data_IF_155154263813
#
_entry.id   IF_155154263813
#
_cell.length_a   1.000
_cell.length_b   1.000
_cell.length_c   1.000
_cell.angle_alpha   90.00
_cell.angle_beta   90.00
_cell.angle_gamma   90.00
#
_symmetry.space_group_name_H-M   'P 1'
#
loop_
_entity.id
_entity.type
_entity.pdbx_description
1 polymer ?
#
# COMPACT_ATOMS: atom_id res chain seq x y z
N UNK A 1 -74.94 71.78 -6.18
CA UNK A 1 -74.48 71.12 -5.00
C UNK A 1 -73.20 72.34 -4.60
N UNK A 2 -72.00 72.07 -5.96
CA UNK A 2 -71.52 73.84 -5.77
C UNK A 2 -72.12 75.02 -5.12
N UNK A 3 -73.22 75.42 -5.63
CA UNK A 3 -73.86 76.61 -5.40
C UNK A 3 -74.13 76.84 -4.28
N UNK A 4 -74.62 75.56 -3.32
CA UNK A 4 -75.06 75.45 -1.83
C UNK A 4 -73.72 75.98 -1.33
N UNK A 5 -72.64 75.52 -1.52
CA UNK A 5 -72.05 75.50 -0.63
C UNK A 5 -71.05 76.76 -0.68
N UNK A 6 -70.92 77.68 -1.64
CA UNK A 6 -70.77 78.81 -1.57
C UNK A 6 -71.52 79.63 -0.97
N UNK A 7 -72.98 79.45 -1.07
CA UNK A 7 -73.84 80.05 -0.51
C UNK A 7 -73.63 80.28 1.36
N UNK A 8 -73.30 78.87 1.65
CA UNK A 8 -72.94 78.99 2.88
C UNK A 8 -71.23 79.46 3.56
N UNK A 9 -70.42 79.57 2.57
CA UNK A 9 -69.00 80.14 2.74
C UNK A 9 -69.71 81.63 2.77
N UNK A 10 -70.07 82.34 1.81
CA UNK A 10 -70.09 83.54 1.59
C UNK A 10 -71.02 84.23 2.99
N UNK A 11 -71.79 83.24 3.30
CA UNK A 11 -72.86 83.85 4.77
C UNK A 11 -72.03 83.34 6.02
N UNK A 12 -71.02 82.10 6.37
CA UNK A 12 -70.39 82.03 7.69
C UNK A 12 -68.70 82.82 7.10
N UNK A 13 -68.31 83.53 6.59
CA UNK A 13 -66.85 83.41 6.21
C UNK A 13 -66.51 84.73 6.03
N UNK A 14 -67.72 85.20 5.65
CA UNK A 14 -67.01 86.79 4.32
C UNK A 14 -66.49 86.86 3.53
N UNK A 15 -66.29 85.65 3.00
CA UNK A 15 -65.32 85.90 1.62
C UNK A 15 -66.16 84.90 0.21
N UNK A 16 -66.15 86.02 -0.67
CA UNK A 16 -66.86 85.80 -1.62
C UNK A 16 -65.74 84.67 -2.57
N UNK A 17 -66.13 83.33 -2.59
CA UNK A 17 -65.54 82.49 -3.23
C UNK A 17 -65.98 81.98 -4.79
N UNK A 18 -65.43 82.61 -6.18
CA UNK A 18 -66.39 81.94 -6.92
C UNK A 18 -65.77 80.70 -7.83
N UNK A 19 -66.43 79.94 -7.63
CA UNK A 19 -66.22 78.27 -8.90
C UNK A 19 -66.38 78.87 -10.30
N UNK A 20 -65.59 79.03 -10.74
CA UNK A 20 -65.95 79.00 -12.51
C UNK A 20 -65.63 77.55 -12.67
N UNK A 21 -66.24 77.52 -14.23
CA UNK A 21 -65.78 76.30 -14.80
C UNK A 21 -64.25 75.86 -15.40
N UNK A 22 -63.25 76.59 -15.61
CA UNK A 22 -61.94 76.61 -15.22
C UNK A 22 -61.35 75.81 -13.95
N UNK A 23 -62.06 76.20 -12.81
CA UNK A 23 -61.49 74.88 -11.88
C UNK A 23 -61.57 73.96 -11.57
N UNK A 24 -63.25 73.27 -12.10
CA UNK A 24 -63.68 71.95 -12.85
C UNK A 24 -62.68 71.02 -13.67
N UNK A 25 -62.09 72.18 -14.89
CA UNK A 25 -61.17 71.53 -15.40
C UNK A 25 -59.55 71.56 -15.01
N UNK A 26 -59.49 72.30 -14.52
CA UNK A 26 -58.34 72.26 -13.48
C UNK A 26 -58.19 70.77 -12.64
N UNK A 27 -59.40 71.09 -11.91
CA UNK A 27 -59.56 69.35 -11.08
C UNK A 27 -59.01 68.30 -11.48
N UNK A 28 -60.04 68.27 -13.19
CA UNK A 28 -59.20 67.19 -13.53
C UNK A 28 -58.33 66.67 -14.44
N UNK A 29 -57.60 67.93 -14.61
CA UNK A 29 -56.52 67.70 -15.10
C UNK A 29 -55.38 67.41 -14.03
N UNK A 30 -55.72 67.89 -12.88
CA UNK A 30 -54.98 67.45 -11.10
C UNK A 30 -55.20 65.38 -10.96
N UNK A 31 -56.86 65.06 -10.77
CA UNK A 31 -57.17 63.72 -11.26
C UNK A 31 -55.97 62.97 -12.00
N UNK A 32 -56.32 63.39 -13.41
CA UNK A 32 -55.54 62.90 -14.76
C UNK A 32 -54.37 62.40 -13.98
N UNK A 33 -53.53 63.50 -13.53
CA UNK A 33 -52.05 63.43 -13.21
C UNK A 33 -52.01 62.68 -12.10
N UNK A 34 -52.34 62.70 -11.16
CA UNK A 34 -52.42 62.45 -9.70
C UNK A 34 -52.53 60.74 -10.15
N UNK A 35 -53.69 60.58 -10.91
CA UNK A 35 -53.89 59.08 -11.48
C UNK A 35 -52.83 58.36 -12.30
N UNK A 36 -52.12 58.90 -13.25
CA UNK A 36 -51.02 58.48 -13.46
C UNK A 36 -49.58 58.32 -12.58
N UNK A 37 -49.34 59.28 -12.08
CA UNK A 37 -48.63 59.23 -10.72
C UNK A 37 -48.74 57.77 -9.91
N UNK A 38 -50.02 57.73 -9.32
CA UNK A 38 -49.97 56.52 -8.33
C UNK A 38 -50.13 55.04 -9.15
N UNK A 39 -50.71 55.49 -10.55
CA UNK A 39 -50.46 54.28 -11.28
C UNK A 39 -49.18 53.76 -11.64
N UNK A 40 -48.22 54.65 -12.16
CA UNK A 40 -46.37 54.55 -11.80
C UNK A 40 -46.22 53.75 -10.53
N UNK A 41 -46.68 54.88 -10.02
CA UNK A 41 -45.86 53.53 -8.35
C UNK A 41 -46.29 52.38 -8.45
N UNK A 42 -47.43 51.96 -8.07
CA UNK A 42 -47.86 50.50 -8.71
C UNK A 42 -47.38 49.68 -9.46
N UNK A 43 -47.22 50.24 -10.88
CA UNK A 43 -46.42 49.54 -11.82
C UNK A 43 -44.96 49.28 -10.82
N UNK A 44 -44.36 50.25 -10.76
CA UNK A 44 -42.84 49.87 -10.44
C UNK A 44 -42.41 49.41 -8.97
N UNK A 45 -44.14 48.92 -7.89
CA UNK A 45 -43.89 48.19 -6.93
C UNK A 45 -44.48 47.06 -6.99
N UNK A 46 -45.27 46.58 -8.25
CA UNK A 46 -45.69 45.00 -8.49
C UNK A 46 -44.15 44.84 -9.50
N UNK A 47 -43.58 45.67 -9.97
CA UNK A 47 -42.45 45.38 -10.98
C UNK A 47 -41.23 44.47 -10.21
N UNK A 48 -40.87 45.41 -8.65
CA UNK A 48 -39.75 44.84 -7.96
C UNK A 48 -40.53 43.57 -7.24
N UNK A 49 -41.37 43.91 -6.81
CA UNK A 49 -41.93 42.62 -6.26
C UNK A 49 -42.09 41.70 -7.32
N UNK A 50 -42.32 41.38 -8.25
CA UNK A 50 -42.30 40.39 -9.37
C UNK A 50 -40.89 39.90 -9.77
N UNK A 51 -40.10 40.91 -9.92
CA UNK A 51 -38.26 40.51 -9.88
C UNK A 51 -38.06 39.83 -8.75
N UNK A 52 -37.99 40.12 -7.24
CA UNK A 52 -37.70 39.42 -6.41
C UNK A 52 -38.22 38.38 -6.27
N UNK A 53 -39.78 37.81 -6.36
CA UNK A 53 -40.34 36.29 -6.28
C UNK A 53 -39.11 35.73 -7.58
N UNK A 54 -39.24 36.47 -8.16
CA UNK A 54 -38.52 35.42 -9.71
C UNK A 54 -37.32 35.23 -9.38
N UNK A 55 -36.42 35.81 -8.56
CA UNK A 55 -34.98 36.07 -8.03
C UNK A 55 -34.85 34.75 -6.69
N UNK A 56 -35.81 34.58 -6.38
CA UNK A 56 -36.29 33.87 -5.06
C UNK A 56 -36.33 32.13 -5.64
N UNK A 57 -37.38 32.27 -6.45
CA UNK A 57 -37.60 31.19 -7.35
C UNK A 57 -36.37 30.65 -8.15
N UNK A 58 -35.26 31.24 -8.53
CA UNK A 58 -34.66 30.84 -9.17
C UNK A 58 -33.44 30.36 -7.90
N UNK A 59 -33.40 30.65 -7.17
CA UNK A 59 -32.41 30.84 -5.81
C UNK A 59 -32.91 29.23 -5.38
N UNK A 60 -33.99 29.08 -5.06
CA UNK A 60 -35.14 27.78 -4.56
C UNK A 60 -34.31 26.27 -5.48
N UNK A 61 -34.72 26.76 -6.69
CA UNK A 61 -33.93 25.84 -7.42
C UNK A 61 -32.85 25.43 -7.44
N UNK A 62 -31.71 26.46 -7.71
CA UNK A 62 -31.02 26.35 -7.36
C UNK A 62 -29.83 25.40 -6.18
N UNK A 63 -30.67 25.97 -5.32
CA UNK A 63 -30.09 25.19 -3.59
C UNK A 63 -30.94 23.41 -3.48
N UNK A 64 -31.87 23.55 -4.73
CA UNK A 64 -32.29 21.98 -4.66
C UNK A 64 -31.37 21.10 -5.22
N UNK A 65 -31.16 21.82 -6.69
CA UNK A 65 -30.40 21.52 -7.22
C UNK A 65 -28.99 20.41 -6.47
N UNK A 66 -28.08 21.75 -5.89
CA UNK A 66 -27.10 21.26 -5.03
C UNK A 66 -27.42 20.75 -4.03
N UNK A 67 -28.68 20.62 -2.93
CA UNK A 67 -28.77 19.67 -2.02
C UNK A 67 -28.43 18.13 -2.87
N UNK A 68 -28.97 17.65 -4.25
CA UNK A 68 -29.16 16.52 -4.87
C UNK A 68 -27.58 16.30 -5.33
N UNK A 69 -27.03 17.06 -6.01
CA UNK A 69 -25.56 16.70 -6.22
C UNK A 69 -24.64 16.94 -4.52
N UNK A 70 -25.10 17.24 -3.84
CA UNK A 70 -23.93 17.41 -2.63
C UNK A 70 -24.53 15.68 -1.75
N UNK A 71 -25.84 15.18 -1.82
CA UNK A 71 -25.67 14.09 -1.64
C UNK A 71 -25.92 12.96 -1.97
N UNK A 72 -25.50 13.25 -3.56
CA UNK A 72 -24.47 12.07 -4.43
C UNK A 72 -23.09 11.77 -3.81
N UNK A 73 -22.43 12.98 -3.94
CA UNK A 73 -20.70 13.19 -3.43
C UNK A 73 -20.83 12.82 -2.15
N UNK A 74 -21.18 12.93 -1.24
CA UNK A 74 -21.48 12.07 -0.15
C UNK A 74 -21.44 10.79 0.03
N UNK A 75 -22.25 10.52 -0.69
CA UNK A 75 -22.24 8.71 -0.73
C UNK A 75 -21.51 8.33 -2.02
N UNK A 76 -20.85 9.49 -3.07
CA UNK A 76 -19.62 8.42 -3.07
C UNK A 76 -18.01 8.64 -2.53
N UNK A 77 -18.27 10.00 -1.67
CA UNK A 77 -16.83 10.27 -0.66
C UNK A 77 -17.23 8.64 0.42
N UNK A 78 -18.24 8.49 1.01
CA UNK A 78 -18.35 7.37 1.91
C UNK A 78 -18.15 5.74 1.15
N UNK A 79 -17.79 5.78 0.34
CA UNK A 79 -17.50 4.50 -0.72
C UNK A 79 -16.21 4.45 -0.57
N UNK A 80 -15.74 5.91 -0.88
CA UNK A 80 -14.07 6.02 -1.84
C UNK A 80 -13.72 5.64 -0.46
N UNK A 81 -13.73 5.98 1.28
CA UNK A 81 -13.56 6.49 1.81
C UNK A 81 -13.47 4.73 2.62
N UNK A 82 -14.10 4.25 2.67
CA UNK A 82 -14.50 2.82 3.08
C UNK A 82 -13.61 2.27 2.00
N UNK A 83 -13.13 2.23 0.42
CA UNK A 83 -12.42 1.39 0.31
C UNK A 83 -10.80 1.81 0.38
N UNK A 84 -10.48 3.31 0.03
CA UNK A 84 -8.87 3.50 1.35
C UNK A 84 -9.08 2.78 2.56
N UNK A 85 -9.85 2.81 3.40
CA UNK A 85 -9.67 2.35 4.97
C UNK A 85 -9.47 0.61 4.48
N UNK A 86 -10.16 0.08 4.00
CA UNK A 86 -9.71 -1.22 3.43
C UNK A 86 -8.41 -1.79 2.77
N UNK A 87 -8.09 -0.70 1.38
CA UNK A 87 -6.44 -0.73 1.27
C UNK A 87 -6.10 -0.46 2.30
N UNK A 88 -5.72 0.53 3.23
CA UNK A 88 -4.74 0.74 4.58
C UNK A 88 -4.49 -0.22 5.30
N UNK A 89 -6.14 -1.04 5.18
CA UNK A 89 -5.82 -2.49 6.42
C UNK A 89 -4.66 -3.39 5.67
N UNK A 90 -5.23 -3.81 4.17
CA UNK A 90 -4.46 -4.51 3.69
C UNK A 90 -2.70 -4.44 3.52
N UNK A 91 -2.58 -3.35 3.40
CA UNK A 91 -1.01 -2.59 3.44
C UNK A 91 -0.36 -2.71 4.54
N UNK A 92 -0.74 -2.65 5.80
CA UNK A 92 -0.86 -3.06 7.12
C UNK A 92 -0.39 -4.65 7.63
N UNK A 93 -1.47 -5.46 7.54
CA UNK A 93 -1.52 -6.47 7.12
C UNK A 93 -0.07 -6.91 6.37
N UNK A 94 0.33 -6.55 5.13
CA UNK A 94 1.41 -6.85 4.39
C UNK A 94 2.49 -6.52 4.75
N UNK A 95 2.50 -5.19 5.08
CA UNK A 95 3.84 -4.78 6.13
C UNK A 95 4.33 -5.66 7.38
N UNK A 96 3.62 -5.73 8.24
CA UNK A 96 3.79 -6.64 9.21
C UNK A 96 3.79 -7.88 9.35
N UNK A 97 3.29 -8.70 8.11
CA UNK A 97 4.07 -10.21 7.99
C UNK A 97 5.30 -9.86 6.75
N UNK A 98 5.23 -8.87 6.03
CA UNK A 98 7.02 -8.77 5.64
C UNK A 98 8.02 -8.33 6.57
N UNK A 99 7.94 -7.53 7.29
CA UNK A 99 8.46 -7.22 8.67
C UNK A 99 8.66 -8.62 9.11
N UNK A 100 7.47 -9.47 9.89
CA UNK A 100 7.74 -10.72 10.15
C UNK A 100 9.32 -11.38 9.45
N UNK A 101 8.57 -12.02 8.34
CA UNK A 101 9.70 -12.58 7.46
C UNK A 101 10.82 -12.02 7.48
N UNK A 102 11.36 -10.94 7.58
CA UNK A 102 12.49 -9.95 7.45
C UNK A 102 13.24 -10.48 8.76
N UNK A 103 12.94 -10.53 9.99
CA UNK A 103 12.89 -10.65 11.40
C UNK A 103 13.26 -11.92 11.16
N UNK A 104 12.97 -13.01 11.18
CA UNK A 104 13.17 -14.25 10.67
C UNK A 104 13.95 -15.01 9.92
N UNK A 105 14.03 -14.41 8.71
CA UNK A 105 15.45 -14.24 7.67
C UNK A 105 16.68 -13.72 8.34
N UNK A 106 16.57 -12.20 9.32
CA UNK A 106 17.83 -12.10 9.97
C UNK A 106 18.21 -12.68 10.85
N UNK A 107 17.50 -13.70 11.60
CA UNK A 107 17.67 -14.59 12.75
C UNK A 107 17.97 -16.07 11.96
N UNK A 108 17.74 -16.15 11.09
CA UNK A 108 18.34 -17.82 10.40
C UNK A 108 19.48 -17.54 9.87
N UNK A 109 19.71 -16.45 9.33
CA UNK A 109 20.99 -15.99 8.78
C UNK A 109 21.85 -15.94 9.58
N UNK A 110 21.43 -14.99 11.06
CA UNK A 110 22.37 -15.11 11.81
C UNK A 110 23.24 -16.83 12.19
N UNK A 111 21.71 -17.50 12.56
CA UNK A 111 22.33 -18.89 12.77
C UNK A 111 22.97 -19.65 11.91
N UNK A 112 22.87 -19.67 10.68
CA UNK A 112 23.35 -20.38 9.62
C UNK A 112 24.90 -19.72 9.68
N UNK A 113 25.18 -18.42 9.91
CA UNK A 113 26.36 -17.45 10.04
C UNK A 113 27.58 -18.45 11.13
N UNK A 114 26.96 -18.56 12.23
CA UNK A 114 27.91 -19.18 13.39
C UNK A 114 27.90 -20.92 13.31
N UNK A 115 26.57 -21.51 12.46
CA UNK A 115 27.15 -22.82 12.32
C UNK A 115 28.16 -22.87 11.27
N UNK A 116 27.98 -21.65 10.41
CA UNK A 116 29.21 -22.07 9.44
C UNK A 116 30.54 -21.60 9.63
N UNK A 117 30.63 -20.97 10.53
CA UNK A 117 32.22 -20.69 11.23
C UNK A 117 32.36 -21.96 12.02
N UNK A 118 31.65 -22.96 12.70
CA UNK A 118 31.67 -24.00 13.55
C UNK A 118 32.39 -25.17 11.86
N UNK A 119 31.51 -24.98 11.01
CA UNK A 119 31.90 -26.51 10.07
C UNK A 119 32.96 -25.81 9.65
N UNK A 120 33.62 -24.33 9.16
CA UNK A 120 35.07 -24.28 8.48
C UNK A 120 35.90 -24.20 9.64
N UNK A 121 36.02 -24.35 10.84
CA UNK A 121 36.82 -24.68 11.88
C UNK A 121 37.01 -26.07 12.09
N UNK A 122 36.02 -27.05 11.34
CA UNK A 122 36.59 -28.36 11.81
C UNK A 122 37.08 -28.91 10.35
N UNK A 123 36.52 -28.22 9.23
CA UNK A 123 36.65 -28.54 7.87
C UNK A 123 38.34 -28.42 8.02
N UNK A 124 38.59 -27.16 8.12
CA UNK A 124 40.09 -26.49 8.12
C UNK A 124 41.22 -27.73 9.20
N UNK A 125 40.50 -28.32 10.39
CA UNK A 125 41.24 -29.14 11.44
C UNK A 125 41.34 -30.25 10.52
N UNK A 126 40.17 -30.98 9.89
CA UNK A 126 40.36 -32.36 9.08
C UNK A 126 41.08 -32.68 8.03
N UNK A 127 40.92 -31.29 6.91
CA UNK A 127 41.74 -31.10 5.82
C UNK A 127 43.70 -30.93 6.52
N UNK A 128 43.70 -30.38 7.37
CA UNK A 128 45.01 -29.98 8.05
C UNK A 128 45.72 -31.81 8.19
N UNK A 129 44.84 -32.38 9.25
CA UNK A 129 45.18 -33.67 9.63
C UNK A 129 45.19 -34.62 7.94
N UNK A 130 44.08 -34.44 7.41
CA UNK A 130 44.66 -35.35 6.05
C UNK A 130 45.59 -35.04 5.35
N UNK A 131 46.15 -33.53 4.89
CA UNK A 131 47.40 -33.15 4.32
C UNK A 131 48.59 -33.69 4.97
N UNK A 132 48.66 -33.88 6.11
CA UNK A 132 49.53 -34.41 7.03
C UNK A 132 50.18 -36.10 6.60
N UNK A 133 49.40 -36.40 6.65
CA UNK A 133 48.41 -38.36 6.27
C UNK A 133 48.87 -38.58 4.96
N UNK A 134 48.64 -37.84 3.94
CA UNK A 134 48.75 -37.88 2.63
C UNK A 134 49.99 -38.33 1.97
N UNK A 135 51.16 -37.33 2.45
CA UNK A 135 52.26 -37.69 1.69
C UNK A 135 53.21 -39.30 2.41
N UNK A 136 52.64 -39.75 3.60
CA UNK A 136 52.88 -41.13 4.29
C UNK A 136 52.24 -41.98 3.25
N UNK A 137 51.02 -42.02 2.94
CA UNK A 137 50.47 -42.85 2.26
C UNK A 137 51.07 -43.03 0.78
N UNK A 138 50.79 -41.97 0.28
CA UNK A 138 51.59 -41.79 -1.48
C UNK A 138 53.25 -42.48 -1.37
N UNK A 139 54.00 -41.87 -0.24
CA UNK A 139 54.84 -42.84 0.09
C UNK A 139 54.95 -43.89 -0.45
N UNK A 140 54.35 -44.45 0.82
CA UNK A 140 53.95 -46.05 1.10
C UNK A 140 53.43 -46.87 -0.31
N UNK A 141 52.27 -46.06 -1.00
CA UNK A 141 52.18 -46.63 -2.24
C UNK A 141 53.01 -45.73 -3.31
N UNK A 142 53.43 -45.66 -3.37
CA UNK A 142 54.99 -45.67 -4.79
C UNK A 142 56.19 -46.72 -3.88
N UNK A 143 56.14 -46.93 -2.59
CA UNK A 143 57.46 -48.00 -2.32
C UNK A 143 56.97 -49.45 -2.78
N UNK A 144 55.42 -49.48 -2.42
CA UNK A 144 54.44 -51.02 -2.81
C UNK A 144 54.20 -50.96 -4.53
N UNK A 145 54.24 -49.70 -5.38
CA UNK A 145 54.38 -49.93 -6.82
C UNK A 145 55.88 -50.09 -7.41
N UNK A 146 57.33 -49.96 -6.51
CA UNK A 146 58.46 -50.23 -7.05
C UNK A 146 58.68 -51.48 -6.82
N UNK A 147 58.35 -52.48 -5.89
CA UNK A 147 58.60 -53.88 -5.84
C UNK A 147 58.59 -54.72 -7.11
N UNK A 148 59.50 -55.69 -7.66
CA UNK A 148 59.34 -55.79 -9.00
C UNK A 148 58.97 -57.19 -8.65
N UNK A 149 58.21 -57.86 -9.29
CA UNK A 149 58.05 -59.00 -9.75
C UNK A 149 58.81 -60.44 -9.05
N UNK A 150 60.03 -60.09 -9.75
CA UNK A 150 60.94 -60.81 -8.88
C UNK A 150 60.98 -61.24 -7.99
N UNK A 151 60.91 -60.28 -6.63
CA UNK A 151 61.23 -60.06 -5.54
C UNK A 151 59.76 -61.05 -4.81
N UNK A 152 58.58 -60.95 -5.61
CA UNK A 152 57.76 -61.24 -5.45
C UNK A 152 57.40 -63.13 -6.15
N UNK A 153 58.34 -63.40 -6.81
CA UNK A 153 58.75 -64.67 -7.17
C UNK A 153 59.59 -65.65 -6.26
N UNK A 154 60.65 -64.61 -5.75
CA UNK A 154 61.37 -65.03 -4.66
C UNK A 154 60.84 -65.43 -3.30
N UNK A 155 59.84 -64.54 -2.84
CA UNK A 155 58.92 -64.64 -1.91
C UNK A 155 57.93 -66.06 -1.73
N UNK A 156 57.56 -66.34 -3.47
CA UNK A 156 56.76 -67.62 -3.59
C UNK A 156 57.35 -68.88 -3.63
N UNK A 157 59.18 -68.83 -4.27
CA UNK A 157 59.82 -69.95 -3.96
C UNK A 157 60.14 -70.51 -1.99
N UNK A 158 60.13 -69.42 -1.48
CA UNK A 158 60.57 -69.64 -0.19
C UNK A 158 59.63 -71.36 0.42
N UNK A 159 60.14 -72.10 0.78
CA UNK A 159 59.43 -73.38 1.80
C UNK A 159 59.03 -72.53 3.14
N UNK A 160 59.71 -71.63 3.77
CA UNK A 160 59.85 -71.39 5.16
C UNK A 160 59.75 -69.30 4.92
N UNK A 161 59.27 -68.85 4.41
CA UNK A 161 59.87 -67.27 4.78
C UNK A 161 59.90 -66.52 6.21
N UNK A 162 60.74 -65.62 6.96
CA UNK A 162 61.16 -64.70 7.84
C UNK A 162 59.68 -64.25 8.35
N UNK A 163 59.59 -64.60 9.68
CA UNK A 163 58.79 -64.27 10.53
C UNK A 163 57.97 -62.95 10.54
N UNK A 164 59.04 -62.05 9.63
CA UNK A 164 58.82 -60.75 9.84
C UNK A 164 57.38 -60.89 8.01
N UNK A 165 57.98 -61.14 7.54
CA UNK A 165 57.30 -61.58 5.86
C UNK A 165 56.00 -62.29 5.70
N UNK A 166 55.96 -62.82 7.04
CA UNK A 166 54.86 -64.14 7.17
C UNK A 166 54.28 -63.02 7.52
N UNK A 167 54.22 -62.53 9.15
CA UNK A 167 53.15 -61.39 9.61
C UNK A 167 52.96 -59.88 8.44
N UNK A 168 53.22 -59.62 7.44
CA UNK A 168 53.27 -58.47 6.34
C UNK A 168 51.97 -59.17 5.33
N UNK A 169 52.54 -60.44 5.26
CA UNK A 169 51.64 -60.84 3.94
C UNK A 169 50.69 -61.29 4.62
N UNK A 170 50.05 -61.89 5.47
CA UNK A 170 49.15 -62.52 6.72
C UNK A 170 48.10 -60.97 6.87
N UNK A 171 49.13 -59.87 7.12
CA UNK A 171 48.27 -58.84 7.66
C UNK A 171 47.91 -58.21 6.11
N UNK A 172 48.23 -57.71 4.80
CA UNK A 172 47.89 -57.67 3.72
C UNK A 172 46.82 -59.12 3.25
N UNK A 173 46.93 -60.16 3.47
CA UNK A 173 45.43 -61.15 2.97
C UNK A 173 43.99 -60.24 3.49
N UNK A 174 44.38 -60.26 4.61
CA UNK A 174 43.27 -60.14 5.50
C UNK A 174 42.63 -58.84 5.07
N UNK A 175 43.51 -57.44 4.96
CA UNK A 175 43.13 -56.32 4.56
C UNK A 175 41.79 -56.79 3.07
N UNK A 176 42.83 -57.40 2.53
CA UNK A 176 42.27 -58.07 1.53
C UNK A 176 40.96 -59.04 0.84
N UNK A 177 40.82 -59.46 2.75
CA UNK A 177 39.23 -60.09 2.67
C UNK A 177 39.32 -61.86 3.09
N UNK A 178 40.69 -62.40 2.53
CA UNK A 178 40.92 -63.46 2.71
C UNK A 178 41.50 -63.81 4.10
N UNK A 179 40.42 -64.92 4.18
CA UNK A 179 40.86 -65.64 5.40
C UNK A 179 41.72 -66.35 5.62
N UNK A 180 42.89 -66.34 6.31
CA UNK A 180 44.35 -67.04 6.64
C UNK A 180 44.07 -67.62 7.74
N UNK A 181 44.59 -68.74 7.97
CA UNK A 181 44.76 -69.65 8.89
C UNK A 181 46.54 -69.18 9.30
N UNK A 182 46.55 -69.28 10.68
CA UNK A 182 48.01 -68.91 11.48
C UNK A 182 49.02 -69.69 11.11
N UNK A 183 48.36 -70.92 11.36
CA UNK A 183 49.46 -72.44 11.50
C UNK A 183 50.25 -72.94 9.79
N UNK A 184 49.65 -72.65 8.69
CA UNK A 184 49.86 -72.53 7.03
C UNK A 184 50.53 -72.32 6.49
N UNK A 185 51.73 -71.79 6.04
CA UNK A 185 52.33 -71.19 4.85
C UNK A 185 51.90 -72.22 3.38
N UNK A 186 51.08 -72.03 2.64
CA UNK A 186 50.57 -72.64 1.73
C UNK A 186 51.82 -73.18 0.85
N UNK A 187 52.32 -74.80 1.14
CA UNK A 187 53.68 -75.17 0.15
C UNK A 187 53.60 -75.12 -0.95
#
# INVERSE_FOLDING_TARGET
MVEKVMEYLAKNMARSTFITPRHYLDLIRHFVKLFEEKRQQLEEEQKHLSVGLKALQETEEEVAKRQVDLNEKEKLLTEQQKIADDKLNQMMHSEKEATKSREEAIRVEAEVQKEMVVITAETSKVESELAEAKPALEAAQKSVSNIKKSQLDEIRAMKSPPERVKLTLQAVCILLGVKVDVSQWPN
#
